data_IF_004317384990
#
_entry.id   IF_004317384990
#
_cell.length_a   1.000
_cell.length_b   1.000
_cell.length_c   1.000
_cell.angle_alpha   90.00
_cell.angle_beta   90.00
_cell.angle_gamma   90.00
#
_symmetry.space_group_name_H-M   'P 1'
#
loop_
_entity.id
_entity.type
_entity.pdbx_description
1 polymer ?
#
# COMPACT_ATOMS: atom_id res chain seq x y z
N UNK A 1 11.79 7.19 -3.28
CA UNK A 1 11.00 5.88 -2.49
C UNK A 1 12.80 5.02 -3.00
N UNK A 2 13.41 5.15 -1.95
CA UNK A 2 14.52 4.33 -2.58
C UNK A 2 15.99 3.66 -1.58
N UNK A 3 14.98 3.91 -0.41
CA UNK A 3 15.48 3.11 0.49
C UNK A 3 15.52 1.22 0.91
N UNK A 4 14.12 1.37 0.66
CA UNK A 4 13.62 0.06 0.84
C UNK A 4 13.51 -0.95 -0.42
N UNK A 5 13.38 -0.37 -1.65
CA UNK A 5 13.99 -1.15 -2.55
C UNK A 5 15.23 -1.44 -2.96
N UNK A 6 16.17 -0.81 -2.37
CA UNK A 6 17.48 -0.98 -2.21
C UNK A 6 18.38 -1.63 -1.01
N UNK A 7 17.49 -1.74 -0.22
CA UNK A 7 17.42 -2.89 1.29
C UNK A 7 17.38 -4.51 0.52
N UNK A 8 18.61 -5.27 0.37
CA UNK A 8 18.82 -6.57 0.49
C UNK A 8 17.21 -7.22 1.44
N UNK A 9 16.99 -7.72 0.87
CA UNK A 9 16.22 -8.61 1.52
C UNK A 9 14.79 -8.30 1.68
N UNK A 10 14.46 -6.85 1.33
CA UNK A 10 12.98 -6.34 1.06
C UNK A 10 12.21 -6.74 -0.54
N UNK A 11 11.23 -7.49 -0.23
CA UNK A 11 10.69 -8.17 -1.27
C UNK A 11 9.74 -7.94 -2.05
N UNK A 12 8.71 -6.99 -0.82
CA UNK A 12 7.92 -6.58 -1.16
C UNK A 12 7.38 -5.25 -0.39
N UNK A 13 6.49 -3.93 -0.35
CA UNK A 13 6.28 -3.02 -0.02
C UNK A 13 4.94 -2.70 0.24
N UNK A 14 3.96 -3.08 1.50
CA UNK A 14 2.63 -2.75 1.97
C UNK A 14 2.20 -1.23 2.43
N UNK A 15 0.83 -0.80 2.37
CA UNK A 15 0.48 -0.09 2.39
C UNK A 15 -1.07 0.17 2.72
N UNK A 16 -1.45 0.60 3.38
CA UNK A 16 -2.86 0.54 3.87
C UNK A 16 -3.61 2.17 3.59
N UNK A 17 -4.91 2.15 3.11
CA UNK A 17 -5.42 3.30 3.12
C UNK A 17 -6.96 3.19 3.37
N UNK A 18 -7.21 4.43 3.70
CA UNK A 18 -9.59 4.38 4.06
C UNK A 18 -9.54 4.15 2.77
N UNK A 19 -10.72 3.81 2.57
CA UNK A 19 -11.49 3.32 1.38
C UNK A 19 -12.15 5.14 1.12
N UNK A 20 -12.35 5.75 1.84
CA UNK A 20 -12.80 7.43 1.34
C UNK A 20 -11.53 8.01 1.21
N UNK A 21 -9.75 7.66 1.30
CA UNK A 21 -9.37 8.60 1.37
C UNK A 21 -8.26 8.19 -0.01
N UNK A 22 -9.17 8.67 -1.26
CA UNK A 22 -8.99 8.69 -2.90
C UNK A 22 -7.60 9.28 -3.20
N UNK A 23 -7.25 10.53 -2.86
CA UNK A 23 -5.92 11.15 -2.72
C UNK A 23 -4.74 10.11 -2.35
N UNK A 24 -4.87 9.24 -1.38
CA UNK A 24 -3.87 8.54 -1.05
C UNK A 24 -3.83 7.06 -1.89
N UNK A 25 -4.63 6.84 -2.61
CA UNK A 25 -5.11 5.71 -3.53
C UNK A 25 -4.50 6.20 -4.66
N UNK A 26 -4.41 7.64 -5.12
CA UNK A 26 -4.06 7.34 -6.39
C UNK A 26 -2.62 7.81 -6.20
N UNK A 27 -2.34 8.00 -5.35
CA UNK A 27 -1.04 7.99 -5.24
C UNK A 27 -0.02 6.83 -5.03
N UNK A 28 -0.58 5.72 -4.58
CA UNK A 28 0.01 4.08 -4.18
C UNK A 28 0.04 3.58 -5.84
N UNK A 29 -1.10 3.72 -6.55
CA UNK A 29 -1.34 3.56 -8.03
C UNK A 29 -0.44 4.03 -8.88
N UNK A 30 0.15 5.33 -8.73
CA UNK A 30 1.36 6.09 -9.09
C UNK A 30 2.38 5.81 -9.22
N UNK A 31 2.73 5.35 -7.65
CA UNK A 31 3.83 4.44 -7.18
C UNK A 31 4.22 3.10 -7.72
N UNK A 32 2.77 2.38 -7.55
CA UNK A 32 3.30 1.12 -8.50
C UNK A 32 2.84 0.23 -7.47
N UNK A 33 1.82 0.52 -6.76
CA UNK A 33 1.33 0.15 -5.88
C UNK A 33 -0.18 -0.96 -6.45
N UNK A 34 -0.57 -2.34 -5.76
CA UNK A 34 -1.55 -2.64 -6.31
C UNK A 34 -2.30 -2.87 -5.29
N UNK A 35 -3.88 -2.83 -5.51
CA UNK A 35 -4.87 -3.61 -4.24
C UNK A 35 -4.69 -4.66 -4.23
N UNK A 36 -4.40 -5.54 -3.25
CA UNK A 36 -4.23 -6.95 -2.75
C UNK A 36 -5.53 -7.57 -2.14
N UNK A 37 -6.33 -6.28 -1.19
CA UNK A 37 -7.65 -6.90 -0.84
C UNK A 37 -8.23 -5.79 0.09
N UNK A 38 -8.81 -5.68 0.96
CA UNK A 38 -10.24 -5.10 1.66
C UNK A 38 -9.97 -5.33 3.14
N UNK A 39 -9.35 -4.61 3.98
CA UNK A 39 -9.58 -5.42 5.68
C UNK A 39 -10.42 -4.21 6.31
N UNK A 40 -11.34 -4.94 7.61
CA UNK A 40 -12.43 -3.88 8.10
C UNK A 40 -11.30 -3.89 9.69
N UNK A 41 -11.38 -2.96 9.97
CA UNK A 41 -10.34 -2.53 11.53
C UNK A 41 -11.35 -2.25 12.19
N UNK A 42 -11.55 -2.07 13.72
CA UNK A 42 -12.58 -1.53 14.58
C UNK A 42 -12.77 0.11 14.80
N UNK A 43 -11.44 0.80 14.44
CA UNK A 43 -10.68 2.14 14.45
C UNK A 43 -10.61 3.15 13.57
N UNK A 44 -10.03 2.28 12.21
CA UNK A 44 -10.45 3.29 10.99
C UNK A 44 -11.23 2.50 9.81
N UNK A 45 -12.08 1.77 10.20
CA UNK A 45 -13.26 1.10 9.72
C UNK A 45 -13.16 0.36 8.07
N UNK A 46 -13.65 0.52 6.76
CA UNK A 46 -12.68 0.14 5.53
C UNK A 46 -11.79 0.11 5.26
N UNK A 47 -10.81 -0.08 5.24
CA UNK A 47 -9.06 0.00 4.94
C UNK A 47 -8.76 -1.35 3.59
N UNK A 48 -8.13 -0.58 2.34
CA UNK A 48 -7.39 -1.19 1.34
C UNK A 48 -6.17 -1.69 1.34
N UNK A 49 -5.83 -2.73 1.20
CA UNK A 49 -4.36 -2.90 1.02
C UNK A 49 -3.94 -3.18 -0.01
N UNK A 50 -2.42 -2.27 -0.11
CA UNK A 50 -1.74 -2.39 -0.98
C UNK A 50 -0.53 -3.09 -0.89
N UNK A 51 0.12 -3.29 -2.33
CA UNK A 51 1.49 -4.12 -2.14
C UNK A 51 2.20 -3.66 -3.69
N UNK A 52 3.71 -3.95 -3.41
CA UNK A 52 4.53 -2.90 -4.57
C UNK A 52 5.60 -4.27 -4.20
N UNK A 53 5.83 -4.59 -5.27
CA UNK A 53 7.03 -5.93 -5.30
C UNK A 53 8.43 -4.65 -5.27
N UNK A 54 9.19 -5.37 -4.74
CA UNK A 54 10.46 -4.39 -4.69
C UNK A 54 11.46 -5.11 -5.74
N UNK A 55 11.26 -5.79 -6.76
CA UNK A 55 11.63 -6.44 -7.87
C UNK A 55 12.85 -5.88 -8.74
#
# INVERSE_FOLDING_TARGET
MTWACRTPGINALTAETGVDNAASQRVLVRNGFVQIGERLDDEDGALICWRRKTD
#
